data_IF_368239977936
#
_entry.id   IF_368239977936
#
_cell.length_a   1.000
_cell.length_b   1.000
_cell.length_c   1.000
_cell.angle_alpha   90.00
_cell.angle_beta   90.00
_cell.angle_gamma   90.00
#
_symmetry.space_group_name_H-M   'P 1'
#
loop_
_entity.id
_entity.type
_entity.pdbx_description
1 polymer ?
#
# COMPACT_ATOMS: atom_id res chain seq x y z
N UNK A 1 -8.61 -17.27 6.80
CA UNK A 1 -10.29 -17.31 6.31
C UNK A 1 -11.11 -16.26 7.42
N UNK A 2 -10.52 -15.43 7.97
CA UNK A 2 -10.97 -14.16 8.77
C UNK A 2 -11.33 -12.83 7.99
N UNK A 3 -10.26 -12.50 7.20
CA UNK A 3 -10.45 -11.39 6.42
C UNK A 3 -12.05 -11.25 5.54
N UNK A 4 -11.67 -12.32 4.70
CA UNK A 4 -13.10 -12.41 3.83
C UNK A 4 -14.65 -11.71 4.58
N UNK A 5 -14.80 -12.30 5.86
CA UNK A 5 -15.90 -12.53 6.47
C UNK A 5 -16.10 -10.92 6.87
N UNK A 6 -14.83 -10.31 7.59
CA UNK A 6 -14.51 -8.84 7.81
C UNK A 6 -15.12 -7.33 6.81
N UNK A 7 -14.26 -8.44 5.77
CA UNK A 7 -14.78 -7.70 4.89
C UNK A 7 -16.09 -7.28 4.06
N UNK A 8 -16.89 -8.35 4.07
CA UNK A 8 -18.43 -8.77 3.82
C UNK A 8 -19.01 -7.72 4.89
N UNK A 9 -18.55 -7.93 5.92
CA UNK A 9 -19.19 -6.76 7.41
C UNK A 9 -19.02 -5.02 6.94
N UNK A 10 -17.83 -4.81 6.31
CA UNK A 10 -17.16 -3.54 5.86
C UNK A 10 -18.05 -2.62 4.52
N UNK A 11 -19.12 -2.47 4.71
CA UNK A 11 -19.43 -1.62 3.64
C UNK A 11 -19.02 -0.41 2.58
N UNK A 12 -18.44 0.15 3.11
CA UNK A 12 -17.56 1.31 2.90
C UNK A 12 -16.51 1.58 2.58
N UNK A 13 -15.57 0.33 2.70
CA UNK A 13 -14.30 -0.28 2.18
C UNK A 13 -13.86 1.02 0.91
N UNK A 14 -12.93 1.72 0.78
CA UNK A 14 -12.60 2.77 -0.19
C UNK A 14 -11.09 2.61 -0.56
N UNK A 15 -10.05 2.22 0.52
CA UNK A 15 -8.82 1.91 -0.05
C UNK A 15 -8.23 1.16 0.99
N UNK A 16 -7.35 0.09 0.52
CA UNK A 16 -7.06 -0.77 1.36
C UNK A 16 -5.35 -0.89 1.36
N UNK A 17 -5.00 -0.34 2.43
CA UNK A 17 -3.34 0.04 2.88
C UNK A 17 -2.67 -1.31 3.15
N UNK A 18 -1.60 -1.73 2.12
CA UNK A 18 -1.45 -2.96 2.12
C UNK A 18 0.52 -2.77 2.89
N UNK A 19 0.53 -3.07 4.04
CA UNK A 19 1.69 -2.69 4.26
C UNK A 19 2.85 -4.30 4.50
N UNK A 20 3.74 -4.20 3.88
CA UNK A 20 5.00 -4.84 3.77
C UNK A 20 4.68 -5.93 3.15
N UNK A 21 5.82 -6.61 2.56
CA UNK A 21 5.98 -8.16 1.50
C UNK A 21 4.41 -8.99 1.84
N UNK A 22 4.14 -9.50 2.92
CA UNK A 22 2.84 -10.39 3.09
C UNK A 22 2.06 -10.25 3.08
N UNK A 23 1.73 -8.74 3.02
CA UNK A 23 0.52 -8.00 2.62
C UNK A 23 0.27 -8.55 0.92
N UNK A 24 1.39 -7.70 0.27
CA UNK A 24 1.50 -7.41 -0.53
C UNK A 24 1.36 -8.83 -1.14
N UNK A 25 1.92 -10.06 -0.94
CA UNK A 25 1.95 -11.38 -1.65
C UNK A 25 0.37 -11.63 -1.80
N UNK A 26 -0.35 -11.54 -0.15
CA UNK A 26 -1.27 -12.08 -0.51
C UNK A 26 -2.74 -11.41 -0.61
N UNK A 27 -2.93 -9.98 -0.85
CA UNK A 27 -3.60 -9.43 -1.52
C UNK A 27 -3.19 -8.83 -2.89
N UNK A 28 -2.31 -9.08 -3.17
CA UNK A 28 -1.99 -8.70 -4.71
C UNK A 28 -1.35 -9.94 -5.82
N UNK A 29 -1.43 -11.14 -5.08
CA UNK A 29 -1.38 -11.81 -5.71
C UNK A 29 0.00 -12.18 -7.04
N UNK A 30 -0.25 -12.85 -7.98
CA UNK A 30 0.27 -12.24 -9.30
C UNK A 30 0.32 -11.23 -9.75
N UNK A 31 -0.58 -10.15 -9.31
CA UNK A 31 -0.19 -8.87 -9.33
C UNK A 31 0.79 -8.05 -8.88
N UNK A 32 1.61 -8.55 -8.27
CA UNK A 32 2.57 -8.44 -6.97
C UNK A 32 4.25 -8.06 -7.91
N UNK A 33 5.06 -7.24 -8.23
CA UNK A 33 5.97 -6.89 -9.06
C UNK A 33 7.08 -7.94 -7.96
N UNK A 34 8.49 -8.12 -8.80
CA UNK A 34 9.34 -9.38 -8.01
C UNK A 34 9.14 -8.74 -7.24
N UNK A 35 9.60 -7.74 -6.38
CA UNK A 35 9.67 -7.27 -5.50
C UNK A 35 9.29 -6.37 -4.64
N UNK A 36 9.60 -6.13 -3.08
CA UNK A 36 8.64 -5.40 -2.59
C UNK A 36 8.87 -3.82 -2.62
N UNK A 37 10.10 -3.23 -3.30
CA UNK A 37 10.31 -2.05 -4.03
C UNK A 37 9.95 -1.87 -5.01
N UNK A 38 9.86 -2.77 -6.07
CA UNK A 38 8.82 -2.74 -7.07
C UNK A 38 8.06 -2.54 -7.21
N UNK A 39 7.39 -3.15 -6.49
CA UNK A 39 5.78 -3.14 -5.67
C UNK A 39 5.53 -1.99 -5.02
N UNK A 40 5.94 -1.33 -4.38
CA UNK A 40 5.78 -0.01 -3.97
C UNK A 40 5.85 1.37 -4.80
N UNK A 41 7.19 1.20 -5.70
CA UNK A 41 7.39 2.21 -6.49
C UNK A 41 6.47 1.90 -7.74
N UNK A 42 5.87 0.92 -8.38
CA UNK A 42 4.91 1.09 -9.79
C UNK A 42 3.26 0.98 -8.11
N UNK A 43 2.95 1.56 -6.97
CA UNK A 43 1.90 1.58 -6.79
C UNK A 43 0.66 1.91 -7.23
N UNK A 44 0.61 3.09 -7.99
CA UNK A 44 -0.13 3.34 -8.89
C UNK A 44 -1.10 2.30 -9.83
N UNK A 45 -0.41 1.00 -9.83
CA UNK A 45 -1.15 -0.09 -10.81
C UNK A 45 -2.26 -0.68 -9.95
N UNK A 46 -2.10 -0.23 -8.54
CA UNK A 46 -3.15 -0.85 -7.50
C UNK A 46 -3.80 -0.04 -7.09
N UNK A 47 -4.27 0.95 -7.13
CA UNK A 47 -4.89 2.17 -7.06
C UNK A 47 -6.64 1.63 -7.97
N UNK A 48 -7.69 2.48 -7.22
CA UNK A 48 -8.02 3.13 -6.39
C UNK A 48 -8.24 1.86 -5.12
N UNK A 49 -8.18 0.61 -5.24
CA UNK A 49 -8.54 -0.46 -4.32
C UNK A 49 -7.21 -0.79 -3.44
N UNK A 50 -6.07 -0.83 -3.82
CA UNK A 50 -4.78 -1.05 -2.93
C UNK A 50 -3.68 0.19 -3.02
N UNK A 51 -3.09 -0.18 -2.24
CA UNK A 51 -1.94 0.95 -1.57
C UNK A 51 -0.59 0.19 -0.94
N UNK A 52 0.19 -0.39 -1.79
CA UNK A 52 0.94 -0.56 -1.11
C UNK A 52 2.48 0.01 -0.90
N UNK A 53 2.75 0.25 0.72
CA UNK A 53 3.52 0.89 1.16
C UNK A 53 4.92 -0.33 1.99
N UNK A 54 5.95 0.29 2.12
CA UNK A 54 7.29 -0.58 2.99
C UNK A 54 6.61 -0.55 4.65
N UNK A 55 6.99 -1.51 5.40
CA UNK A 55 6.76 -1.57 6.53
C UNK A 55 7.42 -0.30 7.16
N UNK A 56 6.74 0.84 8.56
CA UNK A 56 7.29 1.93 9.03
C UNK A 56 8.00 1.30 10.33
N UNK A 57 9.18 0.38 10.17
CA UNK A 57 9.89 0.09 11.07
C UNK A 57 10.99 1.03 10.92
N UNK A 58 11.68 1.23 11.98
CA UNK A 58 13.20 2.15 11.87
C UNK A 58 14.22 1.06 11.21
N UNK A 59 14.20 -0.65 10.58
CA UNK A 59 14.85 -0.81 9.86
C UNK A 59 14.74 -0.28 8.43
N UNK A 60 13.65 0.03 8.33
CA UNK A 60 14.25 0.63 6.42
C UNK A 60 14.23 2.17 6.43
N UNK A 61 14.82 2.51 7.92
CA UNK A 61 15.37 4.31 7.61
C UNK A 61 16.57 3.72 6.21
N UNK A 62 16.81 2.77 6.00
CA UNK A 62 18.64 2.71 5.07
C UNK A 62 17.59 2.72 3.86
N UNK A 63 16.20 1.95 3.84
CA UNK A 63 15.79 1.39 2.33
C UNK A 63 14.99 2.88 2.03
N UNK A 64 14.63 3.35 2.79
CA UNK A 64 13.84 4.73 2.44
C UNK A 64 15.00 5.68 2.07
N UNK A 65 16.56 6.09 2.83
CA UNK A 65 17.23 7.02 1.93
C UNK A 65 18.09 6.60 0.85
N UNK A 66 18.04 5.59 0.40
CA UNK A 66 18.37 4.63 -0.51
C UNK A 66 17.33 4.84 -2.25
N UNK A 67 16.19 4.66 -1.79
CA UNK A 67 14.67 5.08 -2.83
C UNK A 67 14.50 6.58 -1.73
N UNK A 68 14.36 8.11 -2.67
CA UNK A 68 14.03 9.42 -2.16
C UNK A 68 12.63 9.43 -2.43
N UNK A 69 12.85 8.83 -3.79
CA UNK A 69 11.23 8.73 -4.29
C UNK A 69 9.70 8.49 -3.41
N UNK A 70 10.60 7.45 -2.51
CA UNK A 70 9.26 6.94 -1.54
C UNK A 70 8.72 8.25 -1.25
N UNK A 71 9.66 8.91 -0.21
CA UNK A 71 9.07 10.19 0.25
C UNK A 71 8.44 11.83 -1.23
N UNK A 72 8.89 11.40 -1.67
CA UNK A 72 8.52 12.61 -3.22
C UNK A 72 6.89 12.22 -3.61
N UNK A 73 6.75 10.80 -3.85
CA UNK A 73 6.01 10.88 -5.14
C UNK A 73 4.75 9.69 -4.16
N UNK A 74 5.35 8.56 -3.37
CA UNK A 74 4.56 7.56 -2.73
C UNK A 74 3.56 8.25 -1.36
N UNK A 75 4.61 9.09 -0.72
CA UNK A 75 3.93 9.65 0.51
C UNK A 75 2.43 10.22 -0.32
N UNK A 76 2.96 11.89 -0.75
CA UNK A 76 2.22 12.52 -1.09
C UNK A 76 0.55 12.04 -1.79
N UNK A 77 0.90 10.92 -2.84
CA UNK A 77 -0.30 10.72 -3.27
C UNK A 77 -0.99 9.59 -2.47
N UNK A 78 -0.39 9.15 -1.07
CA UNK A 78 -1.52 8.32 -0.06
C UNK A 78 -1.82 9.27 0.43
N UNK A 79 -1.26 10.48 1.17
CA UNK A 79 -1.99 11.67 1.85
C UNK A 79 -2.98 12.16 0.57
N UNK A 80 -2.93 12.34 -0.49
CA UNK A 80 -4.18 12.75 -1.31
C UNK A 80 -5.33 11.59 -1.43
N UNK A 81 -4.84 10.27 -1.49
CA UNK A 81 -5.88 9.28 -1.58
C UNK A 81 -6.61 9.08 0.09
N UNK A 82 -5.82 9.24 0.98
CA UNK A 82 -6.67 9.29 2.65
C UNK A 82 -7.23 10.23 2.38
N UNK A 83 -7.20 11.74 2.06
CA UNK A 83 -7.77 13.22 2.31
C UNK A 83 -9.33 12.74 1.18
N UNK A 84 -9.24 11.92 -0.40
CA UNK A 84 -10.06 11.83 -0.23
C UNK A 84 -11.04 11.21 -0.19
N UNK A 85 -10.65 9.80 0.93
CA UNK A 85 -11.24 9.00 1.40
C UNK A 85 -12.29 9.82 2.75
N UNK A 86 -11.68 10.21 3.78
CA UNK A 86 -11.47 11.40 4.67
C UNK A 86 -12.81 12.52 4.31
N UNK A 87 -12.62 12.76 3.12
CA UNK A 87 -13.76 13.89 2.85
C UNK A 87 -14.91 13.34 1.86
N UNK A 88 -15.18 12.26 1.75
CA UNK A 88 -16.29 11.63 0.96
C UNK A 88 -17.39 11.37 1.66
#
# INVERSE_FOLDING_TARGET
LWHAKLFAAMKNVTLIVLIGQHAHEHYLGDRAKPSLTETVKHFNDYLPTYFPLVHPSPRNNIWQAKNPWFRERVLPELRQCIKGVLTS
#
